data_IF_581903944139
#
_entry.id   IF_581903944139
#
_cell.length_a   1.000
_cell.length_b   1.000
_cell.length_c   1.000
_cell.angle_alpha   90.00
_cell.angle_beta   90.00
_cell.angle_gamma   90.00
#
_symmetry.space_group_name_H-M   'P 1'
#
loop_
_entity.id
_entity.type
_entity.pdbx_description
1 polymer ?
#
# COMPACT_ATOMS: atom_id res chain seq x y z
N UNK A 1 33.60 -6.03 -29.40
CA UNK A 1 32.71 -5.17 -28.44
C UNK A 1 31.38 -5.88 -27.45
N UNK A 2 31.51 -6.43 -26.01
CA UNK A 2 30.99 -6.91 -25.81
C UNK A 2 29.33 -5.62 -24.94
N UNK A 3 28.46 -5.52 -25.93
CA UNK A 3 26.98 -5.05 -25.58
C UNK A 3 26.57 -5.18 -24.60
N UNK A 4 26.67 -4.49 -23.17
CA UNK A 4 26.00 -4.70 -21.79
C UNK A 4 24.58 -4.19 -21.87
N UNK A 5 23.64 -5.29 -21.66
CA UNK A 5 22.46 -5.06 -21.56
C UNK A 5 21.99 -4.20 -20.57
N UNK A 6 21.34 -3.16 -20.81
CA UNK A 6 21.03 -2.25 -20.00
C UNK A 6 20.09 -2.87 -18.33
N UNK A 7 20.87 -2.98 -17.61
CA UNK A 7 20.28 -3.50 -16.39
C UNK A 7 19.24 -3.16 -16.02
N UNK A 8 18.01 -3.82 -15.84
CA UNK A 8 16.61 -3.65 -15.76
C UNK A 8 16.45 -3.07 -14.26
N UNK A 9 16.45 -1.77 -14.41
CA UNK A 9 16.45 -1.19 -12.87
C UNK A 9 15.16 -1.22 -12.28
N UNK A 10 14.71 -2.88 -11.54
CA UNK A 10 13.61 -2.85 -10.68
C UNK A 10 13.41 -2.40 -9.77
N UNK A 11 12.73 -1.11 -9.83
CA UNK A 11 12.18 -0.52 -8.34
C UNK A 11 11.51 -1.42 -7.62
N UNK A 12 11.75 -1.82 -6.32
CA UNK A 12 11.08 -2.82 -6.03
C UNK A 12 9.54 -2.15 -5.17
N UNK A 13 8.91 -1.80 -5.09
CA UNK A 13 7.70 -0.90 -4.62
C UNK A 13 7.70 -1.76 -3.31
N UNK A 14 7.72 -1.26 -2.26
CA UNK A 14 6.99 -1.86 -0.91
C UNK A 14 5.69 -2.19 -0.93
N UNK A 15 5.06 -3.11 0.09
CA UNK A 15 3.50 -3.24 0.02
C UNK A 15 2.94 -1.98 0.03
N UNK A 16 2.93 -1.12 0.75
CA UNK A 16 2.28 -0.29 0.92
C UNK A 16 1.97 0.92 -0.80
N UNK A 17 3.31 0.77 -1.02
CA UNK A 17 3.20 1.68 -2.40
C UNK A 17 2.90 0.33 -3.71
N UNK A 18 2.85 -0.75 -3.32
CA UNK A 18 1.91 -1.22 -4.43
C UNK A 18 0.53 -1.50 -4.35
N UNK A 19 -0.20 -0.85 -2.99
CA UNK A 19 -1.78 -1.12 -2.47
C UNK A 19 -1.68 0.36 -3.24
N UNK A 20 -0.77 1.60 -3.14
CA UNK A 20 -1.37 3.12 -3.55
C UNK A 20 -1.14 3.12 -5.49
N UNK A 21 -0.64 2.28 -5.40
CA UNK A 21 -0.55 1.92 -7.17
C UNK A 21 -1.75 1.60 -7.99
N UNK A 22 -1.95 0.37 -6.98
CA UNK A 22 -3.32 0.01 -7.22
C UNK A 22 -4.48 0.57 -7.24
N UNK A 23 -4.47 1.57 -6.14
CA UNK A 23 -5.56 2.34 -6.39
C UNK A 23 -5.48 3.50 -7.06
N UNK A 24 -4.24 3.83 -7.50
CA UNK A 24 -4.27 4.79 -8.73
C UNK A 24 -4.66 4.12 -10.27
N UNK A 25 -4.66 2.68 -10.13
CA UNK A 25 -4.81 2.02 -11.37
C UNK A 25 -6.39 2.47 -11.85
N UNK A 26 -6.99 1.62 -10.28
CA UNK A 26 -8.51 1.57 -10.14
C UNK A 26 -9.17 2.88 -10.55
N UNK A 27 -8.53 4.42 -9.70
CA UNK A 27 -9.14 5.17 -10.31
C UNK A 27 -9.18 5.79 -11.78
N UNK A 28 -7.77 5.66 -12.77
CA UNK A 28 -8.00 5.34 -13.79
C UNK A 28 -8.78 4.91 -14.75
N UNK A 29 -9.06 3.74 -13.95
CA UNK A 29 -10.40 2.69 -14.64
C UNK A 29 -11.61 3.65 -14.56
N UNK A 30 -11.78 4.34 -13.55
CA UNK A 30 -12.92 4.91 -13.52
C UNK A 30 -13.55 5.94 -14.54
N UNK A 31 -12.00 6.50 -15.29
CA UNK A 31 -12.45 7.71 -15.86
C UNK A 31 -12.82 8.85 -15.81
N UNK A 32 -13.95 9.25 -16.02
CA UNK A 32 -14.67 10.28 -15.70
C UNK A 32 -15.47 10.15 -15.07
N UNK A 33 -15.53 9.32 -14.36
CA UNK A 33 -16.86 9.26 -13.22
C UNK A 33 -16.77 10.01 -12.17
N UNK A 34 -17.71 10.35 -11.62
CA UNK A 34 -18.32 10.96 -10.83
C UNK A 34 -17.74 9.91 -9.34
N UNK A 35 -16.63 10.96 -8.61
CA UNK A 35 -16.20 10.51 -7.46
C UNK A 35 -15.79 8.93 -7.28
N UNK A 36 -14.73 9.04 -8.41
CA UNK A 36 -14.44 7.90 -8.64
C UNK A 36 -12.96 7.76 -7.23
N UNK A 37 -12.44 8.61 -7.44
CA UNK A 37 -11.43 8.51 -6.00
C UNK A 37 -12.24 7.53 -4.96
N UNK A 38 -13.07 8.04 -4.41
CA UNK A 38 -14.15 7.56 -3.45
C UNK A 38 -14.45 6.08 -4.03
N UNK A 39 -14.88 5.62 -5.10
CA UNK A 39 -15.46 4.87 -5.10
C UNK A 39 -13.99 3.63 -5.26
N UNK A 40 -13.24 4.25 -5.99
CA UNK A 40 -11.95 3.35 -5.84
C UNK A 40 -11.16 3.05 -4.09
N UNK A 41 -11.46 4.14 -3.38
CA UNK A 41 -10.86 3.76 -1.95
C UNK A 41 -12.18 2.72 -1.37
N UNK A 42 -13.74 2.70 -1.76
CA UNK A 42 -14.51 2.06 -1.00
C UNK A 42 -14.18 0.46 -1.47
N UNK A 43 -13.95 0.29 -2.74
CA UNK A 43 -13.95 -0.99 -3.08
C UNK A 43 -12.21 -2.02 -2.35
N UNK A 44 -11.42 -1.05 -1.74
CA UNK A 44 -10.50 -1.30 -1.57
C UNK A 44 -10.65 -1.44 -0.19
N UNK A 45 -10.89 -0.44 0.57
CA UNK A 45 -11.96 -1.10 1.60
C UNK A 45 -12.57 -1.76 2.08
N UNK A 46 -13.62 -2.38 1.13
CA UNK A 46 -14.38 -3.86 1.16
C UNK A 46 -13.59 -5.32 1.17
N UNK A 47 -12.21 -5.20 0.35
CA UNK A 47 -11.87 -6.09 0.46
C UNK A 47 -11.11 -6.40 1.54
N UNK A 48 -10.55 -5.04 2.30
CA UNK A 48 -9.50 -5.50 3.20
C UNK A 48 -10.50 -5.94 4.86
N UNK A 49 -11.72 -5.07 4.54
CA UNK A 49 -12.69 -5.23 5.67
C UNK A 49 -13.09 -7.09 5.38
N UNK A 50 -13.17 -7.33 4.28
CA UNK A 50 -13.49 -9.01 3.72
C UNK A 50 -11.75 -10.00 4.78
N UNK A 51 -10.79 -9.11 4.11
CA UNK A 51 -9.34 -9.67 4.39
C UNK A 51 -9.44 -9.88 6.37
N UNK A 52 -9.70 -8.56 6.79
CA UNK A 52 -9.71 -8.25 8.12
C UNK A 52 -10.09 -9.53 9.02
N UNK A 53 -11.94 -9.49 8.26
CA UNK A 53 -12.60 -10.69 8.97
C UNK A 53 -12.64 -12.05 9.04
N UNK A 54 -11.40 -11.92 7.88
CA UNK A 54 -11.20 -13.94 7.60
C UNK A 54 -10.14 -13.47 8.67
N UNK A 55 -8.81 -13.03 8.58
CA UNK A 55 -7.72 -13.61 9.61
C UNK A 55 -7.71 -13.08 10.68
N UNK A 56 -8.57 -12.13 11.41
CA UNK A 56 -8.37 -11.75 12.87
C UNK A 56 -9.62 -12.28 13.78
N UNK A 57 -10.64 -12.92 13.11
CA UNK A 57 -11.91 -13.09 13.11
C UNK A 57 -12.59 -12.21 14.30
N UNK A 58 -13.16 -12.53 15.39
CA UNK A 58 -13.76 -11.72 16.00
C UNK A 58 -13.35 -10.36 16.41
N UNK A 59 -11.74 -10.09 16.53
CA UNK A 59 -11.22 -8.86 16.75
C UNK A 59 -10.89 -7.73 15.64
N UNK A 60 -11.53 -8.01 14.60
CA UNK A 60 -11.35 -6.92 13.48
C UNK A 60 -11.51 -6.04 13.19
N UNK A 61 -12.78 -6.13 14.05
CA UNK A 61 -13.78 -4.64 13.99
C UNK A 61 -12.75 -3.94 14.81
N UNK A 62 -11.94 -3.93 16.34
CA UNK A 62 -11.14 -3.36 17.27
C UNK A 62 -10.32 -2.98 16.14
N UNK A 63 -9.46 -3.54 15.55
CA UNK A 63 -8.21 -3.42 14.63
C UNK A 63 -8.67 -2.02 13.85
N UNK A 64 -9.88 -1.76 12.56
CA UNK A 64 -10.49 -1.05 11.70
C UNK A 64 -10.52 0.05 13.20
N UNK A 65 -11.04 0.37 13.85
CA UNK A 65 -11.48 1.48 14.86
C UNK A 65 -10.45 1.91 15.09
N UNK A 66 -9.41 1.27 15.60
CA UNK A 66 -7.90 2.00 16.03
C UNK A 66 -7.35 2.84 15.42
N UNK A 67 -7.19 2.15 14.07
CA UNK A 67 -7.12 3.65 12.58
C UNK A 67 -7.81 4.28 11.99
N UNK A 68 -8.54 4.04 12.46
CA UNK A 68 -10.02 5.05 12.54
C UNK A 68 -9.78 6.17 13.59
N UNK A 69 -9.75 6.03 15.01
CA UNK A 69 -9.33 6.97 15.95
C UNK A 69 -7.68 7.15 15.89
N UNK A 70 -6.98 6.98 15.57
CA UNK A 70 -5.90 7.44 15.47
C UNK A 70 -6.16 8.95 14.24
N UNK A 71 -6.72 8.47 13.02
CA UNK A 71 -6.87 9.38 11.85
C UNK A 71 -7.68 10.70 12.82
N UNK A 72 -8.29 9.85 13.23
CA UNK A 72 -9.74 11.53 13.83
C UNK A 72 -9.11 11.98 14.96
N UNK A 73 -7.91 11.90 15.97
CA UNK A 73 -7.56 12.19 17.30
C UNK A 73 -6.03 12.49 16.89
N UNK A 74 -5.28 12.25 15.78
CA UNK A 74 -3.99 12.26 15.53
C UNK A 74 -3.19 11.97 14.32
N UNK A 75 -4.26 13.03 13.63
CA UNK A 75 -3.82 12.56 11.93
C UNK A 75 -1.80 12.72 11.40
N UNK A 76 -1.54 13.46 11.94
CA UNK A 76 0.07 13.48 11.99
C UNK A 76 0.76 12.45 12.19
N UNK A 77 0.11 11.59 13.54
CA UNK A 77 0.30 9.94 13.78
C UNK A 77 0.22 9.06 12.70
N UNK A 78 -0.78 9.30 12.12
CA UNK A 78 -1.38 8.31 10.96
C UNK A 78 -0.49 8.73 9.59
N UNK A 79 -0.33 9.99 9.48
CA UNK A 79 1.16 10.15 8.30
C UNK A 79 2.18 9.59 8.68
N UNK A 80 2.99 9.62 9.35
CA UNK A 80 3.97 9.19 10.35
C UNK A 80 3.90 7.57 10.02
N UNK A 81 3.09 6.90 10.55
CA UNK A 81 2.84 5.32 10.29
C UNK A 81 2.61 5.41 8.53
N UNK A 82 1.90 5.88 7.17
CA UNK A 82 2.34 5.80 6.16
C UNK A 82 3.59 6.26 5.51
N UNK A 83 4.18 6.74 6.22
CA UNK A 83 5.63 7.55 6.07
C UNK A 83 6.81 6.09 6.45
N UNK A 84 6.53 5.60 7.54
CA UNK A 84 7.40 4.51 7.80
C UNK A 84 7.22 3.06 7.28
N UNK A 85 5.80 2.94 6.42
CA UNK A 85 5.62 1.78 5.13
C UNK A 85 6.04 2.12 3.96
N UNK A 86 6.19 3.55 4.11
CA UNK A 86 6.91 3.82 2.15
C UNK A 86 8.24 3.36 2.15
N UNK A 87 8.90 3.10 0.76
CA UNK A 87 10.01 2.63 0.67
C UNK A 87 10.80 3.75 0.81
N UNK A 88 11.04 4.32 2.01
CA UNK A 88 12.44 5.18 1.48
C UNK A 88 13.90 4.05 1.23
N UNK A 89 13.64 3.96 -0.05
CA UNK A 89 15.27 3.63 -0.86
C UNK A 89 15.87 2.18 0.18
N UNK A 90 14.63 1.32 0.71
CA UNK A 90 15.48 0.00 0.93
C UNK A 90 16.13 -0.69 -0.04
N UNK A 91 16.98 -0.18 -0.71
CA UNK A 91 18.16 -0.64 -1.09
C UNK A 91 18.51 -2.08 -0.45
N UNK A 92 17.84 -3.36 -0.29
CA UNK A 92 18.78 -4.49 -0.59
C UNK A 92 19.82 -4.08 -1.04
N UNK A 93 20.93 -4.17 -0.33
CA UNK A 93 22.29 -4.45 -0.55
C UNK A 93 22.24 -5.79 -0.55
N UNK A 94 22.57 -6.17 -2.23
CA UNK A 94 23.00 -7.25 -2.52
C UNK A 94 23.96 -7.96 -1.69
N UNK A 95 23.69 -8.64 -0.62
CA UNK A 95 25.12 -9.07 -0.02
C UNK A 95 24.15 -10.55 1.07
N UNK A 96 23.56 -11.06 0.38
CA UNK A 96 23.33 -12.32 1.10
C UNK A 96 22.80 -14.03 -0.39
N UNK A 97 24.51 -13.96 -0.89
CA UNK A 97 23.73 -15.17 -1.60
C UNK A 97 25.54 -15.62 -1.71
N UNK A 98 26.47 -15.69 -0.73
CA UNK A 98 27.36 -16.30 -0.41
C UNK A 98 27.13 -17.69 0.72
N UNK A 99 26.55 -19.01 -0.02
CA UNK A 99 26.52 -20.16 0.65
C UNK A 99 26.57 -20.54 -0.58
#
# INVERSE_FOLDING_TARGET
MSQKKPEKITVELTPLEKIESLYAEIVNWYGEADKKEQRAAAKLLMVSLDKFAMYEGNNWHQLVMEYVDIIKNDPERFQKILLANRGELKTKKASDRLH
#
